data_IF_868587343332
#
_entry.id   IF_868587343332
#
_cell.length_a   1.000
_cell.length_b   1.000
_cell.length_c   1.000
_cell.angle_alpha   90.00
_cell.angle_beta   90.00
_cell.angle_gamma   90.00
#
_symmetry.space_group_name_H-M   'P 1'
#
loop_
_entity.id
_entity.type
_entity.pdbx_description
1 polymer ?
#
# COMPACT_ATOMS: atom_id res chain seq x y z
N UNK A 1 -12.79 10.87 -17.34
CA UNK A 1 -11.17 10.49 -17.00
C UNK A 1 -11.70 8.95 -17.27
N UNK A 2 -10.64 7.89 -17.58
CA UNK A 2 -10.85 6.86 -17.48
C UNK A 2 -10.19 6.02 -16.11
N UNK A 3 -10.70 5.03 -15.62
CA UNK A 3 -10.78 4.22 -14.23
C UNK A 3 -9.74 3.86 -14.21
N UNK A 4 -8.98 4.02 -15.02
CA UNK A 4 -7.51 2.85 -14.84
C UNK A 4 -6.18 4.45 -15.16
N UNK A 5 -6.33 4.97 -15.20
CA UNK A 5 -4.87 6.26 -15.08
C UNK A 5 -4.43 5.55 -14.41
N UNK A 6 -3.05 5.19 -14.27
CA UNK A 6 -1.97 5.08 -13.37
C UNK A 6 -1.08 6.69 -13.51
N UNK A 7 -1.52 6.81 -12.11
CA UNK A 7 -0.50 8.33 -12.23
C UNK A 7 0.73 8.31 -10.86
N UNK A 8 2.43 8.14 -11.34
CA UNK A 8 3.28 8.09 -10.56
C UNK A 8 3.37 9.48 -9.86
N UNK A 9 2.95 9.89 -9.14
CA UNK A 9 3.17 10.90 -8.42
C UNK A 9 4.19 10.80 -7.51
N UNK A 10 5.34 11.61 -7.50
CA UNK A 10 6.49 11.46 -6.80
C UNK A 10 6.22 11.83 -5.14
N UNK A 11 7.07 11.17 -4.44
CA UNK A 11 6.28 10.86 -3.04
C UNK A 11 6.56 12.44 -2.25
N UNK A 12 7.55 13.64 -2.60
CA UNK A 12 7.33 14.95 -2.79
C UNK A 12 6.00 15.83 -2.99
N UNK A 13 5.21 15.06 -3.70
CA UNK A 13 4.19 15.58 -4.68
C UNK A 13 3.00 14.82 -3.77
N UNK A 14 3.05 14.11 -3.03
CA UNK A 14 1.92 13.31 -2.06
C UNK A 14 1.40 14.62 -0.65
N UNK A 15 0.78 15.50 -1.24
CA UNK A 15 -0.26 15.98 0.08
C UNK A 15 -0.92 14.72 0.54
N UNK A 16 -0.94 15.11 1.99
CA UNK A 16 -1.75 14.81 2.74
C UNK A 16 -2.89 14.46 2.38
N UNK A 17 -3.81 13.26 2.54
CA UNK A 17 -5.68 14.15 2.28
C UNK A 17 -5.77 14.84 3.93
N UNK A 18 -6.36 16.08 3.04
CA UNK A 18 -6.80 16.86 4.51
C UNK A 18 -7.79 16.34 4.93
N UNK A 19 -7.40 15.61 6.09
CA UNK A 19 -8.71 15.26 7.27
C UNK A 19 -9.07 13.40 6.53
N UNK A 20 -8.41 13.44 5.59
CA UNK A 20 -8.28 11.77 5.04
C UNK A 20 -7.33 10.78 5.68
N UNK A 21 -7.36 9.86 5.77
CA UNK A 21 -6.41 8.64 5.79
C UNK A 21 -5.63 8.38 4.39
N UNK A 22 -4.56 8.23 5.11
CA UNK A 22 -3.33 8.04 4.16
C UNK A 22 -3.17 6.42 4.84
N UNK A 23 -2.79 5.18 3.68
CA UNK A 23 -2.21 4.23 3.94
C UNK A 23 -1.04 3.97 3.02
N UNK A 24 0.51 3.65 4.06
CA UNK A 24 1.21 3.14 3.49
C UNK A 24 1.73 1.62 3.94
N UNK A 25 2.00 0.84 2.71
CA UNK A 25 2.07 -0.45 2.15
C UNK A 25 4.18 -0.19 1.86
N UNK A 26 3.93 -1.51 2.30
CA UNK A 26 5.69 -1.98 1.94
C UNK A 26 5.42 -3.61 1.89
N UNK A 27 6.15 -4.21 0.75
CA UNK A 27 6.52 -5.86 0.56
C UNK A 27 8.24 -5.67 0.69
N UNK A 28 8.06 -6.71 2.00
CA UNK A 28 9.45 -6.85 1.91
C UNK A 28 9.99 -8.31 1.88
N UNK A 29 11.13 -8.41 0.72
CA UNK A 29 11.84 -9.75 0.88
C UNK A 29 13.33 -10.03 1.24
N UNK A 30 13.97 -10.25 2.49
CA UNK A 30 15.09 -10.58 3.07
C UNK A 30 15.67 -12.37 3.19
N UNK A 31 16.53 -12.35 1.97
CA UNK A 31 16.94 -13.82 2.32
C UNK A 31 15.65 -14.72 1.98
N UNK A 32 14.95 -15.47 2.66
CA UNK A 32 14.12 -16.53 2.94
C UNK A 32 12.79 -16.00 3.20
N UNK A 33 13.02 -14.48 3.55
CA UNK A 33 11.65 -13.62 4.53
C UNK A 33 11.38 -13.01 3.51
N UNK A 34 9.97 -13.61 3.65
CA UNK A 34 8.57 -12.58 2.78
C UNK A 34 8.07 -12.27 3.92
N UNK A 35 7.71 -10.53 4.13
CA UNK A 35 6.94 -9.86 4.61
C UNK A 35 6.03 -8.69 3.99
N UNK A 36 5.14 -8.68 4.64
CA UNK A 36 4.31 -7.57 4.35
C UNK A 36 3.59 -6.68 5.40
N UNK A 37 3.44 -5.32 4.82
CA UNK A 37 2.90 -3.88 6.24
C UNK A 37 2.45 -3.32 5.58
N UNK A 38 1.00 -2.48 6.60
CA UNK A 38 0.40 -1.59 5.96
C UNK A 38 0.65 -0.81 7.27
N UNK A 39 0.79 0.59 7.15
CA UNK A 39 0.58 1.67 8.32
C UNK A 39 -0.44 2.73 7.78
N UNK A 40 -1.28 3.24 8.90
CA UNK A 40 -2.01 4.16 8.51
C UNK A 40 -2.04 5.75 9.09
N UNK A 41 -1.96 6.76 8.37
CA UNK A 41 -1.75 8.23 9.11
C UNK A 41 -2.95 8.81 8.71
N UNK A 42 -3.06 9.42 9.93
CA UNK A 42 -4.36 10.14 9.68
C UNK A 42 -3.78 11.90 10.70
N UNK A 43 -3.94 13.01 9.68
CA UNK A 43 -3.29 13.87 10.37
C UNK A 43 -2.06 14.42 10.45
N UNK A 44 -1.18 12.95 9.87
CA UNK A 44 0.50 12.85 9.95
C UNK A 44 0.26 12.08 10.97
N UNK A 45 -0.39 12.12 11.84
CA UNK A 45 0.16 10.90 13.57
C UNK A 45 -0.17 9.30 12.64
N UNK A 46 0.66 8.39 13.11
CA UNK A 46 0.09 6.91 13.27
C UNK A 46 -1.16 6.62 14.19
N UNK A 47 -1.77 6.40 13.41
CA UNK A 47 -2.94 5.72 13.89
C UNK A 47 -3.16 3.90 13.84
N UNK A 48 -2.38 3.25 13.62
CA UNK A 48 -2.31 1.84 13.15
C UNK A 48 -1.25 1.48 12.63
N UNK A 49 -0.85 -0.04 12.61
CA UNK A 49 -0.18 -0.62 11.81
C UNK A 49 -0.32 -2.38 11.67
N UNK A 50 -0.15 -2.99 10.53
CA UNK A 50 -0.21 -3.99 10.71
C UNK A 50 1.31 -4.88 10.03
N UNK A 51 1.53 -6.39 10.07
CA UNK A 51 2.26 -6.92 9.71
C UNK A 51 1.97 -8.21 9.17
N UNK A 52 2.36 -8.91 8.51
CA UNK A 52 2.29 -10.48 8.17
C UNK A 52 3.52 -10.94 7.39
N UNK A 53 3.40 -12.07 7.79
CA UNK A 53 4.41 -13.05 7.59
C UNK A 53 3.85 -13.85 6.27
N UNK A 54 3.91 -13.44 5.00
CA UNK A 54 4.25 -14.66 4.04
C UNK A 54 4.85 -16.14 3.93
N UNK A 55 4.72 -16.80 3.28
CA UNK A 55 5.44 -18.06 2.46
C UNK A 55 7.04 -17.74 2.09
N UNK A 56 8.31 -18.27 2.79
CA UNK A 56 9.42 -17.93 2.66
C UNK A 56 9.67 -18.26 0.84
N UNK A 57 8.95 -18.69 -0.19
CA UNK A 57 8.62 -18.79 -1.48
C UNK A 57 8.03 -17.69 -2.04
N UNK A 58 7.01 -17.18 -1.52
CA UNK A 58 6.16 -15.72 -2.03
C UNK A 58 7.53 -14.59 -3.05
N UNK A 59 7.39 -13.93 -3.27
CA UNK A 59 7.95 -13.06 -4.32
C UNK A 59 7.85 -11.89 -3.51
N UNK A 60 9.14 -10.87 -3.85
CA UNK A 60 8.64 -9.49 -3.29
C UNK A 60 7.25 -8.92 -4.00
N UNK A 61 7.37 -9.17 -5.20
CA UNK A 61 6.55 -8.25 -5.78
C UNK A 61 5.19 -9.40 -5.16
N UNK A 62 4.30 -10.04 -4.78
CA UNK A 62 3.57 -10.89 -4.34
C UNK A 62 3.58 -10.33 -2.52
N UNK A 63 4.49 -10.20 -1.69
CA UNK A 63 4.49 -9.30 -0.68
C UNK A 63 3.63 -7.97 -0.83
N UNK A 64 3.93 -7.18 -1.70
CA UNK A 64 3.42 -5.92 -2.12
C UNK A 64 2.45 -5.62 -2.66
N UNK A 65 1.81 -6.81 -3.68
CA UNK A 65 0.22 -7.03 -3.86
C UNK A 65 -0.53 -7.49 -2.67
N UNK A 66 -0.39 -8.15 -1.55
CA UNK A 66 -0.36 -8.60 -0.34
C UNK A 66 -0.89 -7.70 0.43
N UNK A 67 0.33 -6.46 0.76
CA UNK A 67 0.02 -5.11 1.26
C UNK A 67 -1.19 -4.53 0.68
N UNK A 68 -1.48 -4.17 -0.54
CA UNK A 68 -2.13 -3.14 -1.41
C UNK A 68 -3.76 -3.71 -0.76
N UNK A 69 -3.51 -5.87 -1.21
CA UNK A 69 -4.51 -6.10 -0.97
C UNK A 69 -5.01 -5.74 0.87
N UNK A 70 -4.68 -5.76 1.71
CA UNK A 70 -4.76 -5.60 3.34
C UNK A 70 -5.20 -4.24 3.31
N UNK A 71 -4.67 -3.37 2.09
CA UNK A 71 -5.07 -1.61 2.66
C UNK A 71 -6.34 -1.79 2.39
N UNK A 72 -6.83 -2.20 1.01
CA UNK A 72 -8.28 -2.24 0.65
C UNK A 72 -9.29 -3.34 1.43
N UNK A 73 -8.32 -3.90 2.08
CA UNK A 73 -9.92 -5.34 3.09
C UNK A 73 -10.04 -3.98 4.24
N UNK A 74 -9.08 -3.72 4.56
CA UNK A 74 -9.08 -2.56 6.16
C UNK A 74 -9.92 -1.50 5.58
N UNK A 75 -10.04 -0.68 4.33
CA UNK A 75 -11.29 0.78 3.96
C UNK A 75 -12.21 0.19 4.23
N UNK A 76 -12.40 -1.36 3.16
CA UNK A 76 -13.69 -1.96 2.97
C UNK A 76 -14.30 -2.38 4.35
N UNK A 77 -13.28 -2.87 5.39
CA UNK A 77 -14.45 -3.61 6.68
C UNK A 77 -14.51 -2.03 7.47
N UNK A 78 -13.94 -0.66 7.37
CA UNK A 78 -14.21 0.16 8.14
C UNK A 78 -15.07 1.11 6.98
N UNK A 79 -15.46 1.15 6.19
CA UNK A 79 -16.77 1.67 5.44
C UNK A 79 -15.79 3.31 5.40
N UNK A 80 -14.60 2.91 5.02
CA UNK A 80 -13.91 4.29 4.99
C UNK A 80 -13.96 5.18 3.61
N UNK A 81 -14.41 5.96 3.29
CA UNK A 81 -14.88 6.51 1.95
C UNK A 81 -13.33 7.71 1.25
N UNK A 82 -12.94 8.11 2.01
CA UNK A 82 -11.70 9.12 1.10
C UNK A 82 -10.60 8.78 2.19
N UNK A 83 -9.63 7.66 1.18
CA UNK A 83 -8.30 6.90 1.69
C UNK A 83 -7.21 7.10 0.54
N UNK A 84 -6.12 7.40 0.31
CA UNK A 84 -5.20 7.17 -0.41
C UNK A 84 -3.89 6.02 0.14
N UNK A 85 -3.86 4.67 -0.79
CA UNK A 85 -3.30 3.88 -0.77
C UNK A 85 -1.65 4.59 -1.56
N UNK A 86 -0.76 4.33 -0.34
CA UNK A 86 0.73 4.78 -1.05
C UNK A 86 1.80 3.51 -1.00
N UNK A 87 2.46 3.18 -2.20
CA UNK A 87 3.52 2.28 -2.53
C UNK A 87 4.63 2.82 -2.90
N UNK A 88 5.87 2.60 -2.84
CA UNK A 88 6.93 2.85 -3.91
C UNK A 88 6.72 1.54 -5.03
N UNK A 89 6.45 0.41 -4.86
CA UNK A 89 6.35 -0.51 -5.88
C UNK A 89 5.93 0.23 -7.31
N UNK A 90 6.81 0.09 -8.27
CA UNK A 90 6.92 -0.17 -9.73
C UNK A 90 5.62 -0.76 -10.17
N UNK A 91 4.50 -0.84 -10.43
CA UNK A 91 3.46 -1.28 -11.13
C UNK A 91 4.38 -2.09 -12.34
N UNK A 92 4.50 -3.64 -12.54
CA UNK A 92 4.67 -4.56 -13.95
C UNK A 92 4.06 -3.30 -15.04
N UNK A 93 5.13 -2.30 -15.82
CA UNK A 93 4.46 -2.05 -17.76
C UNK A 93 4.04 -3.17 -18.08
N UNK A 94 2.64 -3.58 -18.21
CA UNK A 94 2.44 -4.42 -19.23
C UNK A 94 3.54 -4.97 -20.31
N UNK A 95 3.57 -6.15 -20.75
CA UNK A 95 4.07 -5.93 -22.33
C UNK A 95 3.89 -5.74 -23.25
N UNK A 96 5.24 -4.37 -23.70
CA UNK A 96 4.90 -4.01 -24.79
C UNK A 96 4.94 -5.00 -25.93
#
# INVERSE_FOLDING_TARGET
>A
MAPWKKTRTPWRDLQPVEGGLCIYTDGSKKKDRVGSAIVLLKENVETYHQYWRLNDEATVFMAELHAIKKAIEYISNNSILDAKIISDSIGINGPG
#
